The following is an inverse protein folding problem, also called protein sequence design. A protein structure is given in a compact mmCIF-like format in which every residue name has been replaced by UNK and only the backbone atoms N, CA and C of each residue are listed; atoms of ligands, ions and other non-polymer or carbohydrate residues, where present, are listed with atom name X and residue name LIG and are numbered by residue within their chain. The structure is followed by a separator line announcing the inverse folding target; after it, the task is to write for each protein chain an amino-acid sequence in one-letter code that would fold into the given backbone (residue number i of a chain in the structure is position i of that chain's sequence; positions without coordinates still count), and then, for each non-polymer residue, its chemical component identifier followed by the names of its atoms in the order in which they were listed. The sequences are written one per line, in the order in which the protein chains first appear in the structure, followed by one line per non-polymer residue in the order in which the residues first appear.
data_IF_686249143864
#
_entry.id   IF_686249143864
#
_cell.length_a   1.000
_cell.length_b   1.000
_cell.length_c   1.000
_cell.angle_alpha   90.00
_cell.angle_beta   90.00
_cell.angle_gamma   90.00
#
_symmetry.space_group_name_H-M   'P 1'
#
loop_
_entity.id
_entity.type
_entity.pdbx_description
1 polymer ?
#
# COMPACT_ATOMS: atom_id res chain seq x y z
N UNK A 1 14.64 5.51 -8.87
CA UNK A 1 13.82 6.37 -7.74
C UNK A 1 14.59 7.77 -8.67
N UNK A 2 13.93 8.59 -9.20
CA UNK A 2 14.06 9.97 -9.64
C UNK A 2 14.96 10.60 -8.42
N UNK A 3 15.85 11.78 -8.46
CA UNK A 3 16.81 12.35 -7.46
C UNK A 3 15.04 13.51 -6.64
N UNK A 4 13.97 13.08 -7.46
CA UNK A 4 12.94 14.69 -7.06
C UNK A 4 12.21 13.44 -5.92
N UNK A 5 11.97 12.01 -6.08
CA UNK A 5 11.20 11.16 -5.39
C UNK A 5 11.76 10.66 -4.26
N UNK A 6 13.34 10.80 -4.03
CA UNK A 6 14.43 10.44 -3.08
C UNK A 6 14.62 11.68 -2.38
N UNK A 7 14.42 13.35 -2.68
CA UNK A 7 13.92 14.18 -1.73
C UNK A 7 13.04 14.38 -1.28
N UNK A 8 12.29 14.13 -1.69
CA UNK A 8 10.49 14.09 -1.24
C UNK A 8 10.33 12.90 -0.27
N UNK A 9 10.90 11.74 -0.47
CA UNK A 9 10.93 11.12 0.86
C UNK A 9 11.56 11.29 1.82
N UNK A 10 12.92 11.58 1.62
CA UNK A 10 13.59 12.29 2.66
C UNK A 10 13.21 13.35 3.40
N UNK A 11 12.16 13.99 2.76
CA UNK A 11 11.69 15.73 3.72
C UNK A 11 10.98 15.27 4.00
N UNK A 12 9.48 14.31 4.06
CA UNK A 12 8.42 13.41 4.58
C UNK A 12 8.38 12.35 5.43
N UNK A 13 9.58 11.73 5.81
CA UNK A 13 10.16 10.81 6.71
C UNK A 13 10.96 11.50 7.83
N UNK A 14 11.48 12.44 7.41
CA UNK A 14 12.09 13.34 8.87
C UNK A 14 11.34 14.15 9.00
N UNK A 15 9.65 15.07 8.40
CA UNK A 15 8.77 15.58 9.08
C UNK A 15 8.40 14.82 9.87
N UNK A 16 7.68 13.72 9.49
CA UNK A 16 7.18 12.50 9.89
C UNK A 16 7.64 11.97 11.24
N UNK A 17 9.01 12.08 11.31
CA UNK A 17 9.54 11.69 12.42
C UNK A 17 9.53 12.74 13.48
N UNK A 18 10.08 14.09 13.18
CA UNK A 18 9.45 15.40 14.00
C UNK A 18 8.30 15.56 15.11
N UNK A 19 7.27 15.06 13.85
CA UNK A 19 6.14 15.23 14.65
C UNK A 19 5.85 13.99 15.60
N UNK A 20 6.35 12.69 15.15
CA UNK A 20 6.42 11.47 16.16
C UNK A 20 7.02 11.63 17.36
N UNK A 21 7.90 12.66 17.47
CA UNK A 21 8.97 12.80 18.23
C UNK A 21 8.63 13.85 19.42
N UNK A 22 7.48 14.50 18.69
CA UNK A 22 6.62 16.38 19.60
C UNK A 22 7.90 17.13 19.24
N UNK A 23 9.46 17.09 18.14
CA UNK A 23 10.20 17.97 17.89
C UNK A 23 9.38 19.27 17.74
N UNK A 24 7.52 19.41 16.80
CA UNK A 24 7.34 20.63 17.13
C UNK A 24 6.00 20.41 17.85
N UNK A 25 6.07 20.76 18.85
CA UNK A 25 5.09 20.49 20.32
C UNK A 25 3.73 21.48 19.49
N UNK A 26 3.86 22.90 19.51
CA UNK A 26 2.61 23.67 18.89
C UNK A 26 2.23 23.12 17.38
N UNK A 27 2.63 22.33 16.91
CA UNK A 27 2.03 21.55 15.56
C UNK A 27 0.23 21.11 15.82
N UNK A 28 -0.03 21.57 14.79
CA UNK A 28 -1.22 21.08 14.55
C UNK A 28 -1.73 19.25 14.01
N UNK A 29 -0.34 18.98 14.15
CA UNK A 29 -0.59 17.33 13.90
C UNK A 29 -0.01 16.81 14.87
N UNK A 30 -1.12 15.70 15.77
CA UNK A 30 -0.15 15.20 16.64
C UNK A 30 1.01 14.09 16.61
N UNK A 31 1.52 13.57 17.90
CA UNK A 31 2.53 12.14 17.72
C UNK A 31 1.91 11.14 17.31
N UNK A 32 0.78 11.05 17.09
CA UNK A 32 0.14 9.34 16.28
C UNK A 32 0.16 9.43 15.18
N UNK A 33 0.52 10.57 13.96
CA UNK A 33 0.32 10.77 12.73
C UNK A 33 1.07 9.35 12.36
N UNK A 34 0.53 8.75 11.47
CA UNK A 34 0.85 7.54 10.71
C UNK A 34 0.91 7.92 8.84
N UNK A 35 1.96 7.53 8.10
CA UNK A 35 2.13 7.56 6.68
C UNK A 35 0.46 6.43 6.04
N UNK A 36 0.05 6.98 4.94
CA UNK A 36 -0.89 6.67 4.61
C UNK A 36 -1.15 6.06 3.10
N UNK A 37 -1.60 5.38 2.57
CA UNK A 37 -1.44 5.79 1.32
C UNK A 37 -1.92 7.04 0.21
N UNK A 38 -1.60 7.65 -0.48
CA UNK A 38 -1.88 8.30 -1.44
C UNK A 38 -2.52 7.97 -2.21
N UNK A 39 -3.44 8.86 -2.37
CA UNK A 39 -4.71 8.74 -3.98
C UNK A 39 -4.55 9.02 -4.74
N UNK A 40 -4.15 8.44 -5.83
CA UNK A 40 -3.13 9.35 -7.39
C UNK A 40 -4.97 9.91 -8.11
N UNK A 41 -5.68 10.09 -7.04
CA UNK A 41 -6.99 10.76 -8.12
C UNK A 41 -6.40 11.91 -7.99
N UNK A 42 -6.52 12.69 -9.29
CA UNK A 42 -6.36 14.21 -8.97
C UNK A 42 -7.52 14.98 -8.44
N UNK A 43 -7.15 15.95 -7.44
CA UNK A 43 -5.47 16.08 -6.99
C UNK A 43 -5.07 15.43 -6.18
N UNK A 44 -3.54 14.41 -6.72
CA UNK A 44 -2.81 13.70 -6.38
C UNK A 44 -1.56 14.04 -5.39
N UNK A 45 -1.74 14.02 -3.75
CA UNK A 45 -0.53 14.76 -3.17
C UNK A 45 0.90 13.55 -3.43
N UNK A 46 2.15 13.99 -3.24
CA UNK A 46 3.43 13.72 -3.20
C UNK A 46 3.50 12.07 -1.47
N UNK A 47 2.98 12.71 -0.63
CA UNK A 47 2.52 11.69 0.45
C UNK A 47 1.18 11.88 1.35
N UNK A 48 0.52 11.56 1.80
CA UNK A 48 -0.60 11.15 2.41
C UNK A 48 -0.27 10.67 3.83
N UNK A 49 -0.89 11.53 5.38
CA UNK A 49 -0.49 11.62 6.35
C UNK A 49 -1.86 10.94 7.34
N UNK A 50 -2.01 10.38 7.75
CA UNK A 50 -3.36 10.20 9.05
C UNK A 50 -3.29 10.25 10.11
N UNK A 51 -4.00 11.26 10.70
CA UNK A 51 -3.41 11.86 12.31
C UNK A 51 -4.46 10.81 13.29
N UNK A 52 -4.42 10.39 14.25
CA UNK A 52 -5.73 9.78 14.83
C UNK A 52 -5.95 10.31 16.15
N UNK A 53 -5.57 10.92 16.20
CA UNK A 53 -6.04 12.16 17.72
C UNK A 53 -7.18 12.62 17.20
N UNK A 54 -6.80 13.58 16.26
CA UNK A 54 -7.61 14.71 15.48
C UNK A 54 -8.44 14.04 14.58
N UNK A 55 -8.19 13.09 13.88
CA UNK A 55 -8.96 12.56 13.02
C UNK A 55 -8.84 12.76 11.81
N UNK A 56 -7.75 13.50 11.42
CA UNK A 56 -7.95 14.29 10.55
C UNK A 56 -6.74 13.70 9.10
N UNK A 57 -6.72 14.22 7.67
CA UNK A 57 -6.32 13.70 6.73
C UNK A 57 -5.06 14.79 6.35
N UNK A 58 -3.56 14.52 6.09
CA UNK A 58 -2.72 15.58 5.78
C UNK A 58 -2.00 15.45 4.38
N UNK A 59 -2.56 16.08 3.70
CA UNK A 59 -1.28 16.21 2.54
C UNK A 59 -0.17 16.97 1.94
N UNK A 60 0.94 16.38 1.84
CA UNK A 60 2.18 16.80 1.39
C UNK A 60 2.43 17.35 0.11
N UNK A 61 2.81 18.46 -0.62
CA UNK A 61 3.57 18.61 -1.50
C UNK A 61 5.14 19.05 -1.39
N UNK A 62 5.93 17.99 -2.14
CA UNK A 62 7.17 18.35 -2.13
C UNK A 62 7.57 19.42 -3.76
N UNK A 63 8.19 20.65 -3.58
CA UNK A 63 9.10 21.03 -4.59
C UNK A 63 10.88 20.29 -4.43
N UNK A 64 11.42 20.18 -5.11
CA UNK A 64 12.55 20.24 -4.96
C UNK A 64 13.45 21.60 -5.57
N UNK A 65 14.59 22.02 -5.35
CA UNK A 65 15.47 23.06 -5.30
C UNK A 65 16.01 23.12 -6.86
N UNK A 66 16.01 22.69 -8.05
CA UNK A 66 15.51 22.54 -9.40
C UNK A 66 14.59 23.28 -9.75
N UNK A 67 13.32 23.01 -9.19
CA UNK A 67 12.59 23.83 -9.17
C UNK A 67 12.56 25.51 -9.24
N UNK A 68 12.04 26.19 -10.18
CA UNK A 68 11.58 27.69 -10.37
C UNK A 68 10.39 28.32 -9.85
N UNK A 69 10.94 29.42 -9.32
CA UNK A 69 9.86 30.02 -8.17
C UNK A 69 8.14 29.97 -8.92
N UNK A 70 8.16 30.04 -9.97
CA UNK A 70 7.16 29.58 -10.30
C UNK A 70 6.17 28.65 -10.18
N UNK A 71 6.95 27.57 -10.03
CA UNK A 71 6.65 26.07 -9.27
C UNK A 71 6.83 25.88 -8.26
N UNK A 72 7.00 26.81 -7.61
CA UNK A 72 6.76 26.73 -6.36
C UNK A 72 5.80 27.24 -5.48
N UNK A 73 5.11 28.09 -6.29
CA UNK A 73 3.64 28.65 -6.72
C UNK A 73 2.49 27.76 -7.20
N UNK A 74 3.29 27.36 -8.10
CA UNK A 74 1.97 26.30 -8.44
C UNK A 74 2.14 24.64 -7.14
N UNK A 75 2.96 25.00 -6.78
CA UNK A 75 3.07 24.42 -5.29
C UNK A 75 2.23 24.61 -4.24
N UNK A 76 2.01 25.59 -3.99
CA UNK A 76 1.32 26.28 -3.23
C UNK A 76 -0.49 25.99 -3.71
N UNK A 77 -0.53 25.87 -4.86
CA UNK A 77 -2.00 25.99 -5.60
C UNK A 77 -2.41 24.51 -5.55
N UNK A 78 -1.46 23.78 -5.48
CA UNK A 78 -1.49 21.72 -5.53
C UNK A 78 -1.93 21.97 -3.75
N UNK A 79 -1.15 22.35 -3.03
CA UNK A 79 -1.70 22.60 -1.57
C UNK A 79 -3.20 22.66 -1.43
N UNK A 80 -3.55 24.09 -1.71
CA UNK A 80 -4.59 24.66 -1.80
C UNK A 80 -5.68 23.35 -2.44
N UNK A 81 -5.73 22.98 -3.59
CA UNK A 81 -6.05 22.10 -4.04
C UNK A 81 -6.72 20.43 -3.32
N UNK A 82 -5.64 20.49 -2.38
CA UNK A 82 -5.48 19.23 -1.47
C UNK A 82 -7.10 19.26 -0.64
N UNK A 83 -7.26 20.41 -0.17
CA UNK A 83 -8.18 20.50 0.62
C UNK A 83 -9.62 20.17 0.41
N UNK A 84 -9.63 19.63 -0.95
CA UNK A 84 -10.94 19.15 -1.13
C UNK A 84 -11.24 18.33 -0.51
N UNK A 85 -10.02 16.93 0.07
CA UNK A 85 -10.21 15.92 0.40
C UNK A 85 -9.42 15.19 1.42
N UNK A 86 -8.30 16.14 1.77
CA UNK A 86 -7.54 15.92 2.61
C UNK A 86 -8.11 17.11 3.95
N UNK A 87 -8.13 17.04 4.91
CA UNK A 87 -8.39 18.15 6.57
C UNK A 87 -7.33 19.35 6.25
N UNK A 88 -5.90 19.13 5.81
CA UNK A 88 -5.12 20.08 5.80
C UNK A 88 -4.03 20.10 4.91
N UNK A 89 -3.12 20.52 4.65
CA UNK A 89 -2.43 20.34 4.18
C UNK A 89 -0.53 21.09 3.81
N UNK A 90 0.42 20.53 4.00
CA UNK A 90 1.63 21.32 3.86
C UNK A 90 2.38 21.56 2.32
N UNK A 91 2.78 22.74 2.18
CA UNK A 91 3.89 22.97 1.30
C UNK A 91 5.16 22.66 1.71
N UNK A 92 5.94 21.68 1.15
CA UNK A 92 7.55 21.17 1.58
C UNK A 92 8.57 21.74 0.25
N UNK A 93 8.93 22.65 0.45
CA UNK A 93 10.25 23.93 -0.01
C UNK A 93 11.35 23.75 0.04
N UNK A 94 12.36 23.78 -0.50
CA UNK A 94 13.66 24.08 -0.12
C UNK A 94 14.14 26.13 0.02
N UNK A 95 14.84 26.10 1.23
CA UNK A 95 15.04 27.46 1.42
C UNK A 95 15.61 28.17 -0.19
N UNK A 96 16.96 27.71 -0.33
CA UNK A 96 17.48 28.38 -1.67
C UNK A 96 16.22 28.12 -2.87
N UNK A 97 16.16 28.76 -3.81
CA UNK A 97 15.45 28.27 -4.90
C UNK A 97 16.30 29.24 -6.23
N UNK A 98 16.91 28.36 -7.25
CA UNK A 98 17.50 29.43 -8.75
C UNK A 98 18.60 29.76 -7.80
N UNK A 99 19.15 29.55 -7.10
CA UNK A 99 20.42 30.26 -6.66
C UNK A 99 19.86 31.59 -5.72
N UNK A 100 18.87 31.86 -5.00
CA UNK A 100 18.39 32.64 -4.15
C UNK A 100 17.73 32.40 -2.86
N UNK A 101 18.64 32.40 -2.39
CA UNK A 101 18.87 31.94 -0.54
C UNK A 101 17.81 32.49 -0.06
N UNK A 102 17.28 33.85 -0.38
CA UNK A 102 15.77 34.30 0.42
C UNK A 102 14.78 33.95 -0.13
N UNK A 103 14.30 33.29 -1.12
CA UNK A 103 13.22 33.07 -1.76
C UNK A 103 11.98 32.19 -0.75
N UNK A 104 12.74 31.80 0.56
CA UNK A 104 12.03 31.17 1.81
C UNK A 104 11.65 32.16 2.26
N UNK A 105 11.90 32.98 2.58
CA UNK A 105 11.18 34.81 2.94
C UNK A 105 10.20 35.29 2.60
N UNK A 106 10.44 35.55 1.17
CA UNK A 106 9.06 36.05 0.02
C UNK A 106 7.86 34.31 0.72
N UNK A 107 8.49 33.51 0.55
CA UNK A 107 7.02 32.45 0.57
C UNK A 107 6.36 32.69 2.39
N UNK A 108 7.01 33.13 3.09
CA UNK A 108 7.23 32.95 5.04
C UNK A 108 5.88 34.33 4.85
N UNK A 109 6.29 35.18 3.94
CA UNK A 109 5.87 36.36 4.39
C UNK A 109 4.49 36.07 3.74
N UNK A 110 4.65 35.67 2.78
CA UNK A 110 3.06 35.28 1.64
C UNK A 110 1.83 34.50 2.35
N UNK A 111 2.86 33.31 3.19
CA UNK A 111 2.09 32.58 4.07
C UNK A 111 1.30 33.03 4.88
N UNK A 112 2.06 33.70 5.95
CA UNK A 112 1.38 34.74 7.45
C UNK A 112 0.43 35.87 7.05
N UNK A 113 0.89 36.74 5.60
CA UNK A 113 -0.41 37.42 5.30
C UNK A 113 -1.57 37.09 4.91
N UNK A 114 -1.45 36.13 3.82
CA UNK A 114 -2.58 35.40 2.93
C UNK A 114 -3.35 34.11 3.12
N UNK A 115 -2.36 33.19 3.83
CA UNK A 115 -2.64 31.88 3.66
C UNK A 115 -3.13 31.57 5.30
N UNK A 116 -2.17 31.95 6.36
CA UNK A 116 -2.55 32.15 7.92
C UNK A 116 -3.67 32.63 8.06
N UNK A 117 -4.64 32.05 9.14
CA UNK A 117 -6.12 32.30 9.72
C UNK A 117 -6.89 32.28 8.71
N UNK A 118 -6.65 32.06 7.13
CA UNK A 118 -7.78 31.84 5.89
C UNK A 118 -7.76 30.46 5.70
N UNK A 119 -6.64 29.74 5.32
CA UNK A 119 -6.69 28.51 4.91
C UNK A 119 -5.82 27.44 5.93
N UNK A 120 -6.46 26.03 5.75
CA UNK A 120 -5.38 25.08 6.82
C UNK A 120 -4.31 24.74 5.73
N UNK A 121 -3.56 25.51 5.46
CA UNK A 121 -2.19 25.18 4.92
C UNK A 121 -0.83 25.60 5.63
N UNK A 122 0.04 24.79 5.94
CA UNK A 122 1.73 24.96 6.57
C UNK A 122 2.52 25.19 5.53
N UNK A 123 3.62 25.91 5.94
CA UNK A 123 4.70 25.41 5.61
C UNK A 123 6.21 25.31 6.16
N UNK A 124 6.73 23.92 5.55
CA UNK A 124 7.92 23.29 5.86
C UNK A 124 8.82 23.65 5.12
N UNK A 125 9.93 24.22 5.55
CA UNK A 125 11.55 24.19 4.54
C UNK A 125 12.21 23.08 5.06
N UNK A 126 12.89 22.51 3.77
CA UNK A 126 14.49 22.63 4.20
C UNK A 126 15.60 22.99 3.72
N UNK A 127 17.01 22.38 4.23
CA UNK A 127 17.93 23.63 4.10
C UNK A 127 19.22 22.42 3.89
N UNK A 128 19.37 21.69 3.20
CA UNK A 128 20.35 20.56 2.77
C UNK A 128 20.18 19.90 1.76
N UNK A 129 21.24 19.48 0.96
CA UNK A 129 20.82 18.90 -0.57
C UNK A 129 20.01 17.52 -0.53
N UNK A 130 19.92 17.24 0.89
CA UNK A 130 19.10 15.49 0.78
C UNK A 130 18.11 15.58 1.38
N UNK A 131 17.30 16.87 1.63
CA UNK A 131 16.52 17.04 2.21
C UNK A 131 15.74 16.87 3.52
N UNK A 132 16.74 16.28 4.32
CA UNK A 132 16.73 15.58 5.40
C UNK A 132 16.55 16.87 6.78
N UNK A 133 16.84 17.72 6.60
CA UNK A 133 16.71 19.11 7.45
C UNK A 133 15.73 19.63 7.40
N UNK A 134 14.37 19.41 8.14
CA UNK A 134 13.24 20.29 7.58
C UNK A 134 13.08 20.71 9.11
N UNK A 135 12.29 22.17 9.08
CA UNK A 135 11.86 23.29 9.47
C UNK A 135 10.33 23.41 9.49
N UNK A 136 9.23 23.73 10.34
CA UNK A 136 7.88 24.37 9.94
C UNK A 136 8.46 26.26 10.19
N UNK A 137 8.18 26.25 9.15
CA UNK A 137 8.10 27.76 8.59
C UNK A 137 6.98 28.49 9.09
N UNK A 138 5.97 28.37 8.62
CA UNK A 138 4.47 28.90 8.96
C UNK A 138 3.60 27.69 9.54
N UNK A 139 3.37 27.75 10.64
CA UNK A 139 1.90 26.46 11.10
C UNK A 139 1.02 26.97 10.84
N UNK A 140 -0.12 25.93 10.44
CA UNK A 140 -1.82 25.89 10.40
C UNK A 140 -2.03 26.54 11.87
N UNK A 141 -2.91 27.97 11.50
CA UNK A 141 -3.63 28.55 12.24
C UNK A 141 -4.24 28.17 13.48
N UNK A 142 -3.99 27.65 14.18
CA UNK A 142 -4.73 26.89 15.66
C UNK A 142 -6.20 27.50 15.63
N UNK A 143 -6.50 28.26 15.07
CA UNK A 143 -7.94 29.31 15.38
C UNK A 143 -9.02 28.58 14.23
N UNK A 144 -8.31 27.62 13.38
CA UNK A 144 -9.18 27.62 12.31
C UNK A 144 -10.27 26.14 12.38
N UNK A 145 -11.44 26.42 11.82
CA UNK A 145 -12.13 24.84 12.21
C UNK A 145 -11.68 24.16 11.37
N UNK A 146 -10.69 23.02 11.59
CA UNK A 146 -10.52 22.05 10.51
C UNK A 146 -11.12 20.71 10.52
N UNK A 147 -11.48 20.71 8.81
CA UNK A 147 -12.70 19.45 8.94
C UNK A 147 -12.27 17.90 9.55
N UNK A 148 -12.18 17.17 9.60
CA UNK A 148 -12.27 16.21 10.53
C UNK A 148 -12.45 14.79 9.15
N UNK A 149 -11.60 13.92 8.65
CA UNK A 149 -11.66 12.94 7.81
C UNK A 149 -13.04 12.37 7.66
N UNK A 150 -13.77 12.74 7.11
CA UNK A 150 -15.23 11.95 6.91
C UNK A 150 -15.24 10.38 6.03
N UNK A 151 -15.53 9.21 6.49
CA UNK A 151 -15.44 7.75 5.98
C UNK A 151 -14.04 6.97 5.78
N UNK A 152 -12.52 8.29 6.05
CA UNK A 152 -10.94 7.47 6.38
C UNK A 152 -11.26 6.24 7.58
N UNK A 153 -11.50 5.60 7.43
CA UNK A 153 -10.85 4.58 8.78
C UNK A 153 -9.41 4.45 8.28
N UNK A 154 -8.59 4.35 8.83
CA UNK A 154 -7.47 3.58 8.88
C UNK A 154 -7.45 2.32 7.64
N UNK A 155 -7.58 2.06 6.96
CA UNK A 155 -7.75 1.03 6.32
C UNK A 155 -6.34 0.44 5.45
N UNK A 156 -5.66 1.54 5.40
CA UNK A 156 -3.73 1.08 5.22
C UNK A 156 -3.33 0.68 6.43
N UNK A 157 -2.91 0.02 7.22
CA UNK A 157 -2.01 -0.13 7.89
C UNK A 157 -0.88 0.36 7.01
N UNK A 158 -0.70 0.62 6.40
CA UNK A 158 1.36 0.67 5.69
C UNK A 158 0.78 2.38 4.26
N UNK A 159 2.10 2.37 4.16
CA UNK A 159 1.94 3.46 2.97
C UNK A 159 1.89 2.69 1.59
N UNK A 160 2.74 1.20 1.43
CA UNK A 160 2.57 0.60 0.55
C UNK A 160 1.02 -0.40 -0.19
N UNK A 161 1.01 -1.05 -0.81
CA UNK A 161 0.13 -1.51 -1.61
C UNK A 161 0.18 -3.19 -0.75
N UNK A 162 -0.59 -3.37 0.37
CA UNK A 162 -0.41 -4.80 1.10
C UNK A 162 -0.94 -5.64 0.41
N UNK A 163 -0.29 -6.63 -0.05
CA UNK A 163 -0.28 -7.99 -0.92
C UNK A 163 -0.93 -9.15 -0.24
N UNK A 164 -1.82 -10.11 0.08
CA UNK A 164 -2.38 -10.79 0.57
C UNK A 164 -2.03 -12.37 -0.22
N UNK A 165 -2.15 -13.23 -0.23
CA UNK A 165 -2.34 -15.18 -0.58
C UNK A 165 -2.55 -14.66 -1.59
N UNK A 166 -2.65 -14.61 -2.85
CA UNK A 166 -2.84 -15.06 -4.44
C UNK A 166 -2.04 -14.81 -5.52
N UNK A 167 -2.09 -16.09 -5.95
CA UNK A 167 -0.90 -15.66 -7.80
C UNK A 167 -1.28 -14.47 -8.71
N UNK A 168 -0.09 -13.90 -9.26
CA UNK A 168 -0.59 -12.87 -10.35
C UNK A 168 -1.40 -12.89 -11.39
N UNK A 169 -1.21 -14.72 -11.57
CA UNK A 169 -2.99 -15.30 -12.58
C UNK A 169 -4.02 -14.64 -12.21
N UNK A 170 -4.85 -14.49 -10.08
CA UNK A 170 -5.52 -14.07 -9.64
C UNK A 170 -5.78 -12.98 -9.91
N UNK A 171 -5.25 -11.29 -9.99
CA UNK A 171 -4.88 -10.71 -10.36
C UNK A 171 -5.37 -10.20 -11.39
N UNK A 172 -4.85 -10.93 -12.46
CA UNK A 172 -5.85 -10.97 -14.12
C UNK A 172 -6.79 -11.40 -14.04
N UNK A 173 -7.64 -12.33 -12.96
CA UNK A 173 -8.87 -12.90 -13.03
C UNK A 173 -9.64 -12.28 -13.14
N UNK A 174 -9.05 -11.47 -11.71
CA UNK A 174 -10.17 -9.86 -11.18
C UNK A 174 -9.96 -9.28 -12.88
N UNK A 175 -9.18 -8.57 -13.25
CA UNK A 175 -9.37 -7.69 -13.85
C UNK A 175 -9.88 -8.40 -15.25
N UNK A 176 -9.89 -9.50 -15.85
CA UNK A 176 -10.87 -10.02 -16.74
C UNK A 176 -12.59 -10.30 -16.58
N UNK A 177 -12.72 -10.27 -15.05
CA UNK A 177 -13.89 -9.93 -14.76
C UNK A 177 -14.49 -8.87 -14.91
N UNK A 178 -13.82 -7.85 -14.02
CA UNK A 178 -14.32 -6.89 -14.51
C UNK A 178 -14.49 -6.34 -16.33
N UNK A 179 -13.42 -6.60 -16.97
CA UNK A 179 -13.97 -6.22 -18.12
C UNK A 179 -14.85 -6.70 -18.58
N UNK A 180 -14.89 -7.99 -18.40
CA UNK A 180 -16.78 -8.87 -18.72
C UNK A 180 -17.60 -7.96 -18.66
N UNK A 181 -17.71 -7.36 -17.20
CA UNK A 181 -18.96 -6.74 -16.95
C UNK A 181 -19.05 -5.45 -16.92
N UNK A 182 -18.32 -4.58 -17.95
CA UNK A 182 -17.95 -3.12 -18.32
C UNK A 182 -19.15 -2.65 -18.79
N UNK A 183 -19.57 -3.57 -19.92
CA UNK A 183 -21.18 -3.44 -20.73
C UNK A 183 -22.40 -2.82 -19.20
N UNK A 184 -22.30 -3.56 -17.90
CA UNK A 184 -23.24 -3.26 -16.97
C UNK A 184 -22.52 -2.67 -15.92
N UNK A 185 -23.73 -1.53 -15.43
CA UNK A 185 -23.03 -0.70 -14.29
C UNK A 185 -22.87 -1.45 -12.92
N UNK A 186 -22.01 -2.16 -12.71
CA UNK A 186 -21.80 -3.19 -11.63
C UNK A 186 -20.73 -2.24 -10.49
N UNK A 187 -20.99 -2.58 -9.71
CA UNK A 187 -20.49 -2.52 -8.36
C UNK A 187 -19.07 -3.28 -7.80
N UNK A 188 -18.24 -3.30 -6.99
CA UNK A 188 -17.38 -3.97 -6.41
C UNK A 188 -17.46 -5.53 -5.77
N UNK A 189 -19.26 -5.55 -5.14
CA UNK A 189 -19.44 -6.32 -4.54
C UNK A 189 -19.59 -7.60 -5.87
N UNK A 190 -20.46 -7.05 -7.12
CA UNK A 190 -21.19 -7.84 -7.87
C UNK A 190 -19.56 -8.69 -8.93
N UNK A 191 -18.37 -7.09 -8.71
CA UNK A 191 -17.44 -8.16 -9.51
C UNK A 191 -16.71 -9.43 -8.04
N UNK A 192 -16.76 -8.74 -7.38
CA UNK A 192 -15.94 -9.98 -5.99
C UNK A 192 -16.88 -11.12 -6.31
N UNK A 193 -18.22 -11.03 -6.26
CA UNK A 193 -19.18 -12.22 -6.82
C UNK A 193 -19.11 -13.22 -7.56
N UNK A 194 -18.80 -12.54 -9.19
CA UNK A 194 -18.41 -13.32 -9.76
C UNK A 194 -17.42 -14.00 -10.40
N UNK A 195 -16.08 -13.15 -9.26
CA UNK A 195 -14.37 -13.91 -9.69
C UNK A 195 -14.86 -15.02 -8.25
N UNK A 196 -15.80 -14.48 -7.65
CA UNK A 196 -15.67 -16.02 -6.41
C UNK A 196 -16.75 -17.12 -7.11
N UNK A 197 -17.73 -16.96 -7.27
CA UNK A 197 -18.37 -18.29 -7.88
C UNK A 197 -18.10 -18.98 -8.99
N UNK A 198 -17.06 -18.27 -9.84
CA UNK A 198 -16.81 -18.38 -11.30
C UNK A 198 -15.55 -19.45 -11.30
N UNK A 199 -14.52 -18.53 -10.26
CA UNK A 199 -13.24 -18.60 -10.37
C UNK A 199 -12.30 -19.33 -8.81
N UNK A 200 -12.99 -19.03 -7.82
CA UNK A 200 -12.21 -19.33 -6.86
C UNK A 200 -13.07 -20.79 -5.66
N UNK A 201 -14.17 -20.22 -6.11
CA UNK A 201 -14.98 -20.83 -5.39
C UNK A 201 -16.16 -21.44 -6.03
N UNK A 202 -16.18 -22.61 -6.61
CA UNK A 202 -17.77 -23.08 -8.17
C UNK A 202 -18.88 -23.75 -7.10
N UNK A 203 -20.09 -23.59 -7.38
CA UNK A 203 -21.52 -24.75 -6.94
C UNK A 203 -20.89 -25.85 -6.40
N UNK A 204 -19.85 -26.96 -7.21
CA UNK A 204 -19.03 -27.91 -7.47
C UNK A 204 -18.59 -27.94 -6.02
N UNK A 205 -17.60 -27.08 -6.12
CA UNK A 205 -16.74 -27.04 -4.89
C UNK A 205 -17.43 -27.02 -3.73
N UNK A 206 -18.55 -26.51 -3.62
CA UNK A 206 -19.28 -26.21 -2.53
C UNK A 206 -20.45 -27.06 -1.95
N UNK A 207 -20.17 -28.67 -3.14
CA UNK A 207 -21.28 -29.59 -3.12
C UNK A 207 -20.15 -30.91 -2.06
N UNK A 208 -18.72 -30.96 -2.04
CA UNK A 208 -17.98 -31.51 -1.69
C UNK A 208 -17.13 -31.77 -0.65
N UNK A 209 -16.36 -32.24 0.08
CA UNK A 209 -15.40 -31.83 0.88
C UNK A 209 -14.16 -32.43 0.14
N UNK A 210 -14.00 -32.77 -0.79
CA UNK A 210 -12.77 -33.19 -1.75
C UNK A 210 -12.41 -32.19 -2.13
N UNK A 211 -11.30 -31.85 -2.01
CA UNK A 211 -10.19 -30.94 -2.51
C UNK A 211 -9.72 -31.16 -4.07
N UNK A 212 -10.25 -29.81 -4.58
CA UNK A 212 -9.90 -29.46 -6.48
C UNK A 212 -9.38 -28.50 -6.49
N UNK A 213 -8.58 -28.44 -7.40
CA UNK A 213 -7.62 -27.44 -7.98
C UNK A 213 -8.77 -26.45 -8.68
N UNK A 214 -8.37 -25.28 -8.61
CA UNK A 214 -8.85 -24.15 -9.36
C UNK A 214 -8.65 -23.49 -10.80
N UNK A 215 -8.66 -23.31 -11.62
CA UNK A 215 -8.14 -23.07 -12.94
C UNK A 215 -6.70 -21.86 -12.80
N UNK A 216 -7.03 -21.47 -11.64
CA UNK A 216 -5.83 -20.43 -11.61
C UNK A 216 -4.44 -21.07 -10.73
N UNK A 217 -3.68 -20.83 -11.87
CA UNK A 217 -1.91 -20.92 -11.72
C UNK A 217 -1.56 -20.40 -10.85
N UNK A 218 -0.52 -21.32 -9.37
CA UNK A 218 0.95 -20.39 -9.24
C UNK A 218 2.18 -20.45 -9.89
N UNK A 219 2.90 -19.15 -9.41
CA UNK A 219 3.86 -19.27 -10.11
C UNK A 219 4.79 -20.01 -10.04
N UNK A 220 4.65 -21.59 -9.80
CA UNK A 220 5.37 -22.78 -9.73
C UNK A 220 4.73 -23.45 -10.79
N UNK A 221 3.90 -23.34 -11.78
CA UNK A 221 2.60 -24.23 -12.51
C UNK A 221 2.20 -24.95 -12.16
N UNK A 222 2.08 -24.66 -10.79
CA UNK A 222 1.06 -25.75 -9.93
C UNK A 222 -0.61 -25.40 -9.55
N UNK A 223 -1.80 -25.36 -10.27
CA UNK A 223 -2.96 -25.31 -9.61
C UNK A 223 -2.96 -24.31 -8.35
N UNK A 224 -3.96 -23.40 -7.88
CA UNK A 224 -4.26 -23.04 -6.90
C UNK A 224 -5.54 -23.93 -5.70
N UNK A 225 -4.99 -24.51 -5.03
CA UNK A 225 -6.01 -25.07 -4.26
C UNK A 225 -6.70 -24.17 -3.17
N UNK A 226 -8.07 -23.81 -3.42
CA UNK A 226 -8.69 -22.80 -2.48
C UNK A 226 -9.18 -23.61 -1.47
N UNK A 227 -9.44 -23.14 -0.06
CA UNK A 227 -9.83 -23.69 1.05
C UNK A 227 -9.38 -25.44 1.43
N UNK A 228 -8.77 -25.68 1.19
CA UNK A 228 -7.80 -27.03 1.41
C UNK A 228 -7.94 -27.05 2.58
N UNK A 229 -7.52 -26.76 3.80
CA UNK A 229 -7.18 -27.00 4.93
C UNK A 229 -8.38 -26.71 5.05
N UNK A 230 -9.16 -26.00 5.61
CA UNK A 230 -10.90 -26.33 5.49
C UNK A 230 -11.48 -27.35 5.35
N UNK A 231 -11.47 -28.20 3.95
CA UNK A 231 -11.88 -29.37 3.96
C UNK A 231 -11.85 -30.30 4.22
N UNK A 232 -10.25 -30.58 4.17
CA UNK A 232 -9.65 -31.25 4.98
C UNK A 232 -9.89 -31.45 6.60
N UNK A 233 -9.81 -30.48 7.48
CA UNK A 233 -10.35 -30.59 8.71
C UNK A 233 -11.73 -30.40 8.96
N UNK A 234 -12.88 -30.60 8.12
CA UNK A 234 -14.00 -31.08 8.11
C UNK A 234 -14.39 -32.30 8.02
N UNK A 235 -13.74 -32.54 6.84
CA UNK A 235 -13.03 -34.24 6.50
C UNK A 235 -13.07 -35.28 7.49
N UNK A 236 -11.67 -34.63 8.18
CA UNK A 236 -11.18 -35.41 9.41
C UNK A 236 -12.45 -35.08 10.77
N UNK A 237 -13.27 -34.81 10.38
CA UNK A 237 -14.20 -34.49 11.60
C UNK A 237 -15.66 -35.34 11.80
N UNK A 238 -15.90 -35.78 10.01
CA UNK A 238 -16.63 -36.73 9.64
C UNK A 238 -16.11 -37.70 9.57
N UNK A 239 -14.71 -38.36 9.28
CA UNK A 239 -14.05 -39.19 9.39
C UNK A 239 -14.10 -39.87 10.80
N UNK A 240 -13.79 -39.19 12.12
CA UNK A 240 -14.00 -39.66 13.53
C UNK A 240 -15.33 -39.50 14.06
N UNK A 241 -16.13 -39.87 12.57
CA UNK A 241 -18.11 -39.59 13.36
C UNK A 241 -18.33 -38.53 14.43
N UNK A 242 -17.34 -37.32 14.98
CA UNK A 242 -17.72 -36.29 15.23
C UNK A 242 -19.00 -35.41 14.53
N UNK A 243 -19.11 -35.26 13.56
CA UNK A 243 -19.86 -34.98 12.58
C UNK A 243 -20.80 -35.49 11.56
N UNK A 244 -21.86 -35.52 11.06
CA UNK A 244 -21.90 -35.81 9.73
C UNK A 244 -21.52 -35.52 8.26
N UNK A 245 -21.62 -36.12 7.13
CA UNK A 245 -21.25 -34.89 5.72
C UNK A 245 -21.95 -33.80 5.48
N UNK A 246 -23.66 -34.15 5.85
CA UNK A 246 -24.76 -33.16 5.51
C UNK A 246 -24.15 -32.25 6.50
N UNK A 247 -23.81 -32.22 7.79
CA UNK A 247 -23.51 -31.35 8.79
C UNK A 247 -22.31 -30.55 8.38
N UNK A 248 -21.05 -30.98 7.86
CA UNK A 248 -19.67 -30.52 7.56
C UNK A 248 -20.10 -29.86 6.23
N UNK A 249 -20.56 -30.15 5.42
CA UNK A 249 -20.79 -29.46 3.98
C UNK A 249 -22.12 -28.18 4.07
N UNK A 250 -22.78 -28.51 4.65
CA UNK A 250 -23.71 -26.71 5.51
C UNK A 250 -22.71 -26.13 6.37
N UNK A 251 -21.61 -26.33 6.78
CA UNK A 251 -20.71 -25.37 7.71
C UNK A 251 -19.57 -25.00 6.80
N UNK A 252 -19.38 -25.78 5.88
CA UNK A 252 -18.21 -25.60 4.33
C UNK A 252 -19.26 -24.47 3.55
N UNK A 253 -20.36 -24.77 3.76
CA UNK A 253 -21.49 -23.09 2.05
C UNK A 253 -21.24 -22.10 3.56
N UNK A 254 -21.56 -22.13 4.89
CA UNK A 254 -21.94 -21.16 5.73
C UNK A 254 -20.38 -20.07 5.80
N UNK A 255 -19.55 -20.80 5.68
CA UNK A 255 -18.06 -20.45 5.89
C UNK A 255 -17.56 -19.38 4.21
N UNK A 256 -18.71 -19.87 3.35
CA UNK A 256 -18.16 -19.08 2.13
C UNK A 256 -19.29 -18.51 1.42
N UNK A 257 -19.85 -18.58 1.89
CA UNK A 257 -21.55 -17.85 1.93
C UNK A 257 -21.55 -16.30 1.28
N UNK A 258 -21.56 -16.02 0.30
CA UNK A 258 -21.29 -14.08 -0.58
C UNK A 258 -22.42 -13.28 0.69
N UNK A 259 -23.78 -13.80 0.90
CA UNK A 259 -24.54 -13.28 1.66
C UNK A 259 -24.97 -13.37 3.09
N UNK A 260 -23.79 -14.49 3.74
CA UNK A 260 -23.16 -14.48 5.06
C UNK A 260 -22.74 -13.18 6.37
N UNK A 261 -23.49 -13.82 7.06
CA UNK A 261 -23.69 -12.37 8.33
C UNK A 261 -21.47 -12.30 8.79
N UNK A 262 -20.95 -11.10 9.12
CA UNK A 262 -19.82 -11.16 9.72
C UNK A 262 -18.50 -11.29 8.63
N UNK A 263 -17.57 -11.80 9.11
CA UNK A 263 -15.99 -12.01 9.25
C UNK A 263 -15.81 -13.92 8.37
N UNK A 264 -16.77 -14.33 7.32
CA UNK A 264 -16.56 -15.62 6.38
C UNK A 264 -15.20 -15.64 5.72
N UNK A 265 -15.16 -16.29 5.18
CA UNK A 265 -14.17 -16.63 3.97
C UNK A 265 -14.24 -15.91 3.14
N UNK A 266 -15.26 -15.70 2.19
CA UNK A 266 -15.53 -14.85 1.17
C UNK A 266 -15.42 -13.16 1.51
N UNK A 267 -16.06 -12.75 2.46
CA UNK A 267 -15.57 -11.69 3.27
C UNK A 267 -13.86 -11.55 3.53
N UNK A 268 -13.06 -12.16 3.99
CA UNK A 268 -11.67 -12.27 3.97
C UNK A 268 -11.39 -12.20 2.74
N UNK A 269 -11.63 -13.03 1.55
CA UNK A 269 -10.48 -12.69 0.63
C UNK A 269 -10.89 -11.40 -0.29
N UNK A 270 -11.69 -10.92 -0.50
CA UNK A 270 -12.40 -9.50 -0.69
C UNK A 270 -11.69 -8.77 0.29
N UNK A 271 -11.54 -8.72 1.36
CA UNK A 271 -10.75 -7.53 1.70
C UNK A 271 -9.29 -7.91 2.03
N UNK A 272 -8.84 -8.76 1.57
CA UNK A 272 -7.25 -8.81 0.90
C UNK A 272 -7.22 -8.65 -0.45
N UNK A 273 -7.83 -8.84 -1.18
CA UNK A 273 -7.93 -8.73 -2.67
C UNK A 273 -8.21 -7.40 -3.16
N UNK A 274 -8.88 -7.07 -3.40
CA UNK A 274 -9.80 -5.83 -3.91
C UNK A 274 -9.07 -4.54 -3.51
N UNK A 275 -8.19 -4.57 -2.31
CA UNK A 275 -7.51 -3.22 -1.66
C UNK A 275 -6.34 -3.38 -2.34
N UNK A 276 -5.64 -4.28 -2.69
CA UNK A 276 -4.44 -4.35 -3.53
C UNK A 276 -4.82 -3.83 -4.68
N UNK A 277 -5.71 -5.09 -5.65
CA UNK A 277 -5.96 -4.18 -6.66
C UNK A 277 -6.16 -2.29 -6.72
N UNK A 278 -6.89 -1.74 -6.00
CA UNK A 278 -7.26 -0.55 -6.07
C UNK A 278 -6.11 0.18 -5.92
N UNK A 279 -4.90 -0.34 -4.68
CA UNK A 279 -3.81 0.60 -4.44
C UNK A 279 -2.96 0.30 -5.67
N UNK A 280 -2.79 -0.86 -6.44
CA UNK A 280 -2.15 -0.68 -8.07
C UNK A 280 -2.68 0.12 -8.29
N UNK A 281 -3.69 0.80 -8.68
CA UNK A 281 -4.50 1.88 -9.20
C UNK A 281 -4.91 0.59 -11.01
N UNK A 282 -5.08 -0.83 -10.66
CA UNK A 282 -5.61 -1.15 -11.14
C UNK A 282 -7.31 -1.16 -11.53
N UNK A 283 -8.29 -0.86 -10.99
CA UNK A 283 -9.27 -0.95 -10.20
C UNK A 283 -9.56 0.42 -9.68
N UNK A 284 -10.61 1.29 -10.04
CA UNK A 284 -11.07 2.35 -9.42
C UNK A 284 -11.56 2.14 -7.89
N UNK A 285 -12.63 2.94 -7.27
CA UNK A 285 -13.54 2.73 -6.67
C UNK A 285 -14.70 2.44 -6.03
N UNK A 286 -15.03 2.41 -7.69
CA UNK A 286 -16.32 1.43 -7.79
C UNK A 286 -16.15 0.13 -8.04
N UNK A 287 -14.99 -0.36 -8.60
CA UNK A 287 -14.60 -1.61 -8.83
C UNK A 287 -14.34 -1.79 -10.87
N UNK A 288 -14.21 -0.31 -11.00
CA UNK A 288 -14.21 -0.59 -12.64
C UNK A 288 -12.71 -0.40 -13.27
N UNK A 289 -11.99 -1.11 -14.16
CA UNK A 289 -10.81 -0.76 -14.76
C UNK A 289 -10.46 0.19 -15.16
N UNK A 290 -9.37 1.02 -14.47
CA UNK A 290 -8.60 2.06 -14.74
C UNK A 290 -7.85 1.74 -16.20
N UNK A 291 -7.05 2.98 -16.83
CA UNK A 291 -6.29 2.73 -17.63
C UNK A 291 -5.67 1.46 -17.72
N UNK A 292 -4.43 1.62 -16.27
CA UNK A 292 -3.37 1.15 -15.84
C UNK A 292 -4.31 -0.65 -15.87
N UNK A 293 -5.10 -0.47 -15.06
CA UNK A 293 -5.98 -1.78 -15.07
C UNK A 293 -6.49 -2.57 -16.95
N UNK A 294 -6.49 -1.67 -17.34
CA UNK A 294 -6.87 -2.15 -18.80
C UNK A 294 -5.77 -2.38 -19.64
N UNK A 295 -4.64 -2.11 -19.59
CA UNK A 295 -3.08 -2.25 -19.83
C UNK A 295 -2.96 -3.59 -19.42
N UNK A 296 -2.55 -3.71 -18.38
CA UNK A 296 -2.69 -4.98 -17.73
C UNK A 296 -3.18 -6.16 -17.82
N UNK A 297 -4.23 -6.12 -18.02
CA UNK A 297 -6.17 -7.16 -18.68
C UNK A 297 -5.59 -7.42 -19.94
N UNK A 298 -5.63 -6.29 -21.10
CA UNK A 298 -4.63 -6.44 -22.41
C UNK A 298 -3.48 -7.28 -22.59
N UNK A 299 -2.43 -7.03 -21.48
CA UNK A 299 -1.21 -8.13 -21.64
C UNK A 299 -1.33 -9.44 -21.51
N UNK A 300 -2.38 -9.78 -20.22
CA UNK A 300 -2.31 -10.94 -20.01
C UNK A 300 -3.78 -11.72 -21.00
N UNK A 301 -4.46 -10.74 -21.69
CA UNK A 301 -4.93 -11.79 -22.76
C UNK A 301 -4.65 -11.79 -24.13
N UNK A 302 -3.67 -11.02 -24.05
CA UNK A 302 -2.51 -11.44 -25.49
C UNK A 302 -1.59 -12.86 -25.17
N UNK A 303 -0.57 -12.32 -23.89
CA UNK A 303 0.42 -13.34 -24.06
C UNK A 303 -0.01 -14.27 -22.91
N UNK A 304 -1.14 -13.97 -22.03
CA UNK A 304 -1.67 -14.90 -21.45
C UNK A 304 -1.32 -14.41 -19.46
N UNK A 305 -2.02 -14.68 -19.01
CA UNK A 305 -1.29 -14.22 -17.40
C UNK A 305 -0.26 -14.87 -16.45
N UNK A 306 0.23 -15.81 -16.75
CA UNK A 306 1.65 -16.57 -16.86
C UNK A 306 2.84 -16.01 -17.34
N UNK A 307 2.33 -15.36 -18.51
CA UNK A 307 3.56 -14.68 -19.24
C UNK A 307 5.04 -13.85 -18.44
N UNK A 308 5.66 -13.94 -18.77
CA UNK A 308 6.79 -12.89 -18.56
C UNK A 308 6.44 -11.44 -18.68
N UNK A 309 5.79 -11.64 -19.55
CA UNK A 309 5.30 -9.89 -19.98
C UNK A 309 4.50 -9.32 -18.99
N UNK A 310 3.20 -9.82 -19.17
CA UNK A 310 2.40 -9.80 -18.00
C UNK A 310 2.87 -9.80 -16.21
N UNK A 311 3.80 -11.05 -15.79
CA UNK A 311 4.43 -10.22 -14.93
C UNK A 311 5.55 -9.43 -14.61
N UNK A 312 6.18 -8.83 -15.66
CA UNK A 312 7.00 -7.51 -16.09
C UNK A 312 6.24 -6.51 -15.90
N UNK A 313 5.01 -6.15 -16.35
CA UNK A 313 4.09 -5.05 -16.42
C UNK A 313 3.64 -5.02 -15.64
N UNK A 314 3.23 -5.95 -14.33
CA UNK A 314 2.54 -6.58 -12.71
C UNK A 314 3.64 -6.08 -11.79
N UNK A 315 4.98 -6.55 -12.28
CA UNK A 315 5.87 -6.16 -11.33
C UNK A 315 6.34 -4.56 -11.59
N UNK A 316 5.69 -3.88 -12.50
CA UNK A 316 6.39 -2.51 -12.52
C UNK A 316 5.02 -1.75 -12.14
N UNK A 317 3.74 -1.99 -12.32
CA UNK A 317 2.48 -1.68 -11.43
C UNK A 317 2.94 -1.65 -9.80
N UNK A 318 3.52 -3.02 -9.67
CA UNK A 318 3.62 -2.99 -7.76
C UNK A 318 4.91 -2.36 -7.68
N UNK A 319 6.12 -2.03 -8.71
CA UNK A 319 7.27 -1.29 -7.38
C UNK A 319 6.99 0.19 -7.37
N UNK A 320 5.92 0.65 -8.24
CA UNK A 320 5.53 2.03 -8.83
C UNK A 320 4.35 2.80 -8.10
N UNK A 321 2.99 2.02 -8.37
CA UNK A 321 1.80 2.23 -7.99
C UNK A 321 1.13 1.74 -6.31
N UNK A 322 2.09 0.48 -6.65
CA UNK A 322 1.95 -0.11 -4.98
C UNK A 322 3.10 0.18 -3.94
N UNK A 323 4.28 1.39 -4.20
CA UNK A 323 5.39 2.06 -3.15
C UNK A 323 6.13 0.60 -2.79
N UNK A 324 6.46 0.14 -3.94
CA UNK A 324 7.04 -1.55 -3.35
C UNK A 324 8.31 -1.17 -3.63
N UNK A 325 8.61 0.06 -4.37
CA UNK A 325 10.43 0.39 -4.66
C UNK A 325 10.94 0.90 -3.33
N UNK A 326 10.11 1.90 -3.16
CA UNK A 326 10.07 2.23 -1.72
C UNK A 326 10.33 1.67 -0.86
N UNK A 327 9.85 0.82 -0.48
CA UNK A 327 9.55 0.04 0.81
C UNK A 327 11.08 -1.35 0.48
N UNK A 328 11.34 -1.53 -1.14
CA UNK A 328 12.73 -2.21 -0.79
C UNK A 328 13.73 -1.84 -0.37
N UNK A 329 13.78 -0.27 -0.74
CA UNK A 329 15.09 0.61 -0.44
C UNK A 329 14.68 0.75 0.67
N UNK A 330 13.41 0.76 2.04
CA UNK A 330 13.95 0.85 3.59
C UNK A 330 14.02 -0.39 3.84
N UNK A 331 13.54 -1.59 3.25
CA UNK A 331 14.07 -2.56 4.20
C UNK A 331 15.31 -3.13 3.65
N UNK A 332 15.86 -2.84 2.70
CA UNK A 332 17.62 -3.09 2.57
C UNK A 332 18.28 -2.02 3.23
N UNK A 333 17.85 -0.41 3.41
CA UNK A 333 18.43 0.31 3.99
C UNK A 333 18.77 0.03 5.78
N UNK A 334 17.66 -0.63 6.01
CA UNK A 334 17.64 -1.24 7.71
C UNK A 334 18.35 -2.32 7.81
N UNK A 335 18.37 -2.92 6.45
CA UNK A 335 19.44 -4.74 6.86
C UNK A 335 20.67 -4.74 6.26
N UNK A 336 20.83 -3.90 5.93
CA UNK A 336 22.29 -4.07 4.71
C UNK A 336 23.44 -3.51 5.93
N UNK A 337 24.46 -4.06 5.93
CA UNK A 337 25.37 -4.06 6.71
C UNK A 337 24.88 -3.98 8.46
N UNK A 338 24.21 -4.63 8.32
CA UNK A 338 23.49 -4.36 10.69
C UNK A 338 23.80 -5.61 10.72
N UNK A 339 23.69 -5.94 12.06
CA UNK A 339 23.99 -6.98 12.31
C UNK A 339 22.97 -8.44 12.97
N UNK A 340 22.05 -8.28 12.05
CA UNK A 340 21.12 -9.41 11.96
C UNK A 340 21.57 -10.83 12.01
N UNK A 341 21.58 -11.31 12.75
CA UNK A 341 21.56 -13.37 12.39
C UNK A 341 20.96 -13.76 11.90
N UNK A 342 19.25 -13.22 11.70
CA UNK A 342 18.72 -14.29 11.45
C UNK A 342 17.92 -13.23 10.72
N UNK A 343 16.91 -13.78 9.45
CA UNK A 343 15.58 -13.36 9.13
C UNK A 343 14.24 -13.22 9.79
N UNK A 344 14.66 -13.53 10.72
CA UNK A 344 13.43 -13.16 11.80
C UNK A 344 14.21 -12.44 12.58
N UNK A 345 15.08 -11.95 13.44
CA UNK A 345 15.14 -10.34 13.97
C UNK A 345 15.49 -9.65 12.71
N UNK A 346 15.95 -10.01 11.14
CA UNK A 346 15.55 -8.56 10.56
C UNK A 346 13.97 -8.31 10.86
N UNK A 347 13.46 -9.32 10.12
CA UNK A 347 12.42 -8.32 10.24
C UNK A 347 11.10 -7.57 11.26
N UNK A 348 11.95 -8.27 12.48
CA UNK A 348 11.36 -7.48 13.93
C UNK A 348 11.50 -6.06 14.24
N UNK A 349 13.45 -6.46 13.50
CA UNK A 349 13.91 -4.54 13.11
C UNK A 349 13.39 -3.82 12.59
N UNK A 350 12.97 -3.89 11.40
CA UNK A 350 12.40 -3.49 10.66
C UNK A 350 11.18 -2.90 10.97
N UNK A 351 10.16 -3.98 11.38
CA UNK A 351 8.81 -3.86 12.00
C UNK A 351 9.03 -2.62 13.06
N UNK A 352 9.88 -3.03 13.95
CA UNK A 352 9.64 -1.36 14.67
C UNK A 352 10.36 -0.27 14.49
N UNK A 353 11.29 0.00 13.75
CA UNK A 353 11.89 1.12 13.03
C UNK A 353 10.69 1.61 12.68
N UNK A 354 9.48 0.92 11.98
CA UNK A 354 8.67 1.31 10.94
C UNK A 354 7.75 1.72 12.00
N UNK A 355 7.27 1.42 12.83
CA UNK A 355 6.84 1.66 13.96
C UNK A 355 6.77 3.16 14.74
N UNK A 356 8.04 2.76 14.95
CA UNK A 356 8.53 4.35 15.54
C UNK A 356 8.77 5.50 14.90
N UNK A 357 8.90 5.37 13.49
CA UNK A 357 8.96 6.13 12.15
C UNK A 357 7.36 6.42 11.54
N UNK A 358 6.66 5.73 12.29
CA UNK A 358 5.01 5.98 11.31
C UNK A 358 4.98 5.60 9.98
N UNK A 359 5.49 5.07 9.62
CA UNK A 359 5.36 4.02 8.24
C UNK A 359 4.67 2.82 8.29
N UNK A 360 4.10 2.09 9.21
CA UNK A 360 3.48 1.27 9.16
C UNK A 360 2.48 1.19 10.98
N UNK A 361 1.59 0.84 10.93
CA UNK A 361 0.49 1.22 12.17
C UNK A 361 -0.10 -0.90 12.62
N UNK A 362 0.00 -1.41 13.29
CA UNK A 362 -0.81 -2.80 13.62
C UNK A 362 -2.24 -2.40 14.24
N UNK A 363 -3.08 -3.00 13.82
CA UNK A 363 -4.42 -3.47 13.94
C UNK A 363 -4.25 -3.65 15.81
N UNK A 364 -4.82 -2.99 16.43
CA UNK A 364 -4.85 -2.56 18.20
C UNK A 364 -6.11 -3.77 18.38
N UNK A 365 -7.12 -4.66 17.66
CA UNK A 365 -7.62 -5.34 17.43
C UNK A 365 -7.64 -6.75 16.75
N UNK A 366 -6.12 -6.64 16.31
CA UNK A 366 -5.71 -8.02 15.98
C UNK A 366 -5.64 -9.03 17.26
N UNK A 367 -6.40 -10.16 16.94
CA UNK A 367 -6.08 -11.10 17.77
C UNK A 367 -4.48 -11.86 17.34
N UNK A 368 -4.01 -11.72 18.52
CA UNK A 368 -2.34 -12.75 18.49
C UNK A 368 -2.73 -13.68 19.02
N UNK A 369 -2.74 -14.89 18.46
CA UNK A 369 -3.01 -15.97 18.22
C UNK A 369 -1.63 -16.80 19.27
N UNK A 370 -0.98 -16.31 20.40
CA UNK A 370 -0.13 -16.98 21.05
C UNK A 370 1.47 -16.75 20.46
N UNK A 371 2.13 -17.76 20.70
CA UNK A 371 3.87 -17.45 20.29
C UNK A 371 4.20 -17.91 19.18
N UNK A 372 3.53 -17.26 17.91
CA UNK A 372 3.61 -17.36 16.37
C UNK A 372 4.77 -16.07 16.09
N UNK A 373 5.29 -16.80 15.28
CA UNK A 373 6.43 -15.70 14.60
C UNK A 373 6.19 -14.87 13.88
N UNK A 374 6.68 -13.41 14.11
CA UNK A 374 6.58 -12.37 13.20
C UNK A 374 5.89 -12.45 11.84
N UNK A 375 5.02 -11.98 11.51
CA UNK A 375 4.62 -12.06 9.98
C UNK A 375 4.85 -11.09 9.13
N UNK A 376 5.48 -10.27 10.16
CA UNK A 376 5.60 -8.64 9.50
C UNK A 376 6.60 -8.90 7.69
N UNK A 377 5.72 -8.31 6.51
CA UNK A 377 6.29 -8.82 5.14
C UNK A 377 6.56 -10.04 4.78
N UNK A 378 5.52 -10.84 5.30
CA UNK A 378 6.03 -12.44 4.77
C UNK A 378 5.60 -12.64 3.29
N UNK A 379 4.10 -11.81 3.19
CA UNK A 379 3.57 -11.93 1.82
C UNK A 379 4.01 -11.16 1.13
N UNK A 380 4.75 -10.01 1.53
CA UNK A 380 5.47 -9.13 0.52
C UNK A 380 6.84 -9.76 -0.02
N UNK A 381 6.75 -10.17 0.81
CA UNK A 381 8.65 -11.32 0.10
C UNK A 381 7.48 -12.54 -0.19
N UNK A 382 7.02 -12.81 -0.37
CA UNK A 382 6.67 -14.12 -1.57
C UNK A 382 6.25 -13.70 -2.43
N UNK A 383 5.39 -12.36 -3.41
CA UNK A 383 5.43 -11.31 -4.55
C UNK A 383 6.18 -11.49 -4.79
N UNK A 384 7.37 -10.71 -4.04
CA UNK A 384 8.90 -10.15 -4.61
C UNK A 384 9.08 -11.50 -4.99
N UNK A 385 9.51 -12.62 -4.28
CA UNK A 385 9.97 -14.19 -4.97
C UNK A 385 9.19 -14.18 -6.57
N UNK A 386 7.88 -14.29 -6.17
CA UNK A 386 7.21 -14.44 -7.97
C UNK A 386 7.22 -13.67 -8.78
N UNK A 387 7.78 -12.61 -8.70
CA UNK A 387 7.95 -11.77 -9.34
C UNK A 387 9.89 -11.09 -10.11
N UNK A 388 10.52 -12.27 -9.42
CA UNK A 388 11.84 -12.20 -9.88
C UNK A 388 12.28 -11.26 -8.84
N UNK A 389 11.83 -10.14 -8.01
CA UNK A 389 12.81 -8.97 -7.21
C UNK A 389 13.26 -9.35 -6.18
N UNK A 390 13.19 -10.54 -5.37
CA UNK A 390 13.92 -10.87 -4.15
C UNK A 390 14.18 -12.55 -5.00
N UNK A 391 15.56 -12.72 -4.85
CA UNK A 391 16.17 -13.98 -4.85
C UNK A 391 16.53 -14.93 -3.73
N UNK A 392 16.36 -16.37 -3.87
CA UNK A 392 16.55 -17.39 -3.21
C UNK A 392 18.48 -17.61 -3.30
N UNK A 393 19.39 -17.78 -2.58
CA UNK A 393 20.46 -18.33 -2.44
C UNK A 393 20.03 -19.83 -1.70
N UNK A 394 19.85 -21.53 -1.86
CA UNK A 394 19.15 -22.15 -1.51
C UNK A 394 17.70 -21.86 -0.81
N UNK A 395 17.74 -22.24 0.28
CA UNK A 395 16.49 -21.79 1.07
C UNK A 395 15.97 -20.53 1.40
N UNK A 396 16.83 -19.75 1.55
CA UNK A 396 17.33 -18.46 2.29
C UNK A 396 17.26 -17.01 1.36
N UNK A 397 16.17 -16.39 1.52
CA UNK A 397 16.32 -15.07 0.48
C UNK A 397 17.02 -14.22 1.54
N UNK A 398 17.80 -14.41 2.67
CA UNK A 398 18.76 -13.25 3.63
C UNK A 398 19.89 -13.83 4.29
N UNK A 399 20.80 -13.05 3.93
CA UNK A 399 22.18 -13.35 4.85
C UNK A 399 22.92 -12.35 5.49
N UNK A 400 23.34 -13.03 6.91
CA UNK A 400 23.93 -11.90 7.77
C UNK A 400 24.55 -11.11 7.34
N UNK A 401 24.58 -9.54 7.75
CA UNK A 401 25.58 -8.66 7.45
C UNK A 401 25.21 -8.26 5.71
N UNK A 402 24.50 -8.75 4.98
CA UNK A 402 24.17 -8.43 3.76
C UNK A 402 22.98 -8.27 3.56
N UNK A 403 22.11 -8.54 4.28
CA UNK A 403 20.49 -8.30 4.35
C UNK A 403 19.96 -9.24 3.14
N UNK A 404 18.35 -8.69 3.20
CA UNK A 404 17.55 -9.72 2.05
C UNK A 404 18.45 -9.33 0.47
N UNK A 405 18.30 -10.52 -0.55
CA UNK A 405 18.54 -10.49 -1.62
C UNK A 405 17.96 -10.09 -2.81
N UNK A 406 17.66 -8.32 -2.64
CA UNK A 406 16.98 -7.74 -3.84
C UNK A 406 17.18 -7.92 -5.42
N UNK A 407 17.06 -8.37 -6.06
CA UNK A 407 17.66 -8.73 -7.51
C UNK A 407 17.78 -7.05 -8.44
N UNK A 408 18.78 -6.15 -8.36
CA UNK A 408 18.78 -4.70 -8.45
C UNK A 408 18.84 -4.99 -9.79
N UNK A 409 19.02 -5.61 -10.09
CA UNK A 409 19.76 -5.69 -12.19
C UNK A 409 17.94 -5.86 -12.20
N UNK A 410 17.09 -6.67 -12.24
CA UNK A 410 16.13 -7.31 -12.73
C UNK A 410 15.17 -5.63 -12.15
N UNK A 411 14.83 -5.14 -10.57
CA UNK A 411 14.46 -4.23 -10.45
C UNK A 411 14.82 -2.89 -11.34
N UNK A 412 16.68 -2.50 -11.90
CA UNK A 412 16.36 -1.40 -12.35
C UNK A 412 16.13 -2.03 -14.35
N UNK A 413 15.86 -2.95 -14.80
CA UNK A 413 15.42 -3.02 -16.20
C UNK A 413 14.39 -2.74 -15.93
N UNK A 414 13.13 -3.51 -14.89
CA UNK A 414 12.02 -3.22 -14.66
C UNK A 414 11.99 -1.65 -15.06
N UNK A 415 12.62 -0.55 -14.20
CA UNK A 415 12.38 0.58 -14.16
C UNK A 415 12.58 1.44 -15.19
N UNK A 416 13.71 1.10 -15.87
CA UNK A 416 14.47 2.01 -17.02
C UNK A 416 13.26 1.46 -18.45
N UNK A 417 13.17 0.35 -18.31
CA UNK A 417 12.10 0.14 -19.72
C UNK A 417 10.88 1.30 -19.78
N UNK A 418 11.22 2.36 -20.54
CA UNK A 418 10.09 2.95 -21.26
C UNK A 418 10.26 3.13 -22.95
#
# INVERSE_FOLDING_TARGET
MNTHDELAKNAFDEALLKWKRGDWSQSMVSAEVVRTRADKTFPSPDATLYDDIYKRTIALEFKPPTEGKRGILTGLGQAVSYLQDASMSYLVAPKEVNGDPQFYRYLQDLFETQVKGNLPIGLICYDDPNARQVEILVEIDSTLNIKKATGVRPISHSYWANYQDGPPHLCWIILDTAYSLSSSNHGEKELWRNVWDRHLFTTDQANTLEVTPTKIMKHDGTPLYRLDKVKRDLQLQVDKGAMTLKGALATLRQRVDPDGKGDNLYHSYRKNDMPFMKHLQLLDDSGHLTEDGFELHKTGLVHGPDSQVFKDLLARTLLFNGKHLELIHDVEKLTRNKDYQSPIAAISGIKKEFLEKGLYRENPNRRVDGDRPDTFLKMERIIWGQLGLLLSEGNSQFEPGKGFHFNWKRITQLCSGS
#
